data_IF_424760383617
#
_entry.id   IF_424760383617
#
_cell.length_a   1.000
_cell.length_b   1.000
_cell.length_c   1.000
_cell.angle_alpha   90.00
_cell.angle_beta   90.00
_cell.angle_gamma   90.00
#
_symmetry.space_group_name_H-M   'P 1'
#
loop_
_entity.id
_entity.type
_entity.pdbx_description
1 polymer ?
#
# COMPACT_ATOMS: atom_id res chain seq x y z
N UNK A 1 1.47 4.07 3.25
CA UNK A 1 2.50 3.79 4.41
C UNK A 1 2.17 2.45 5.50
N UNK A 2 0.84 2.69 5.64
CA UNK A 2 0.13 1.48 6.80
C UNK A 2 0.51 -0.13 5.93
N UNK A 3 -0.15 -0.11 4.99
CA UNK A 3 -0.25 -1.55 3.82
C UNK A 3 1.46 -2.01 3.77
N UNK A 4 2.20 -0.57 3.59
CA UNK A 4 3.68 -0.99 3.23
C UNK A 4 4.70 -1.34 4.79
N UNK A 5 4.41 -1.04 5.59
CA UNK A 5 4.72 -1.49 7.07
C UNK A 5 4.03 -2.80 7.14
N UNK A 6 3.02 -2.94 7.30
CA UNK A 6 2.81 -4.43 7.62
C UNK A 6 3.08 -5.57 6.47
N UNK A 7 3.14 -5.26 5.51
CA UNK A 7 4.14 -6.41 5.06
C UNK A 7 5.84 -6.34 4.86
N UNK A 8 6.33 -5.06 5.16
CA UNK A 8 7.38 -4.93 5.49
C UNK A 8 7.37 -6.29 7.30
N UNK A 9 6.83 -5.48 7.59
CA UNK A 9 6.81 -6.60 9.54
C UNK A 9 6.80 -8.23 9.10
N UNK A 10 5.55 -8.65 7.89
CA UNK A 10 5.68 -9.68 7.32
C UNK A 10 6.78 -10.38 6.66
N UNK A 11 7.36 -10.05 5.92
CA UNK A 11 8.91 -10.19 5.53
C UNK A 11 9.68 -10.23 6.22
N UNK A 12 9.93 -9.39 7.38
CA UNK A 12 10.92 -9.24 8.98
C UNK A 12 10.50 -10.90 9.43
N UNK A 13 9.10 -11.17 9.81
CA UNK A 13 8.99 -12.49 10.33
C UNK A 13 9.22 -13.80 9.58
N UNK A 14 9.07 -13.73 8.10
CA UNK A 14 9.45 -14.71 7.49
C UNK A 14 10.78 -14.79 7.24
N UNK A 15 11.92 -13.83 7.22
CA UNK A 15 13.35 -14.27 7.67
C UNK A 15 14.03 -14.40 8.70
N UNK A 16 13.56 -13.85 9.77
CA UNK A 16 13.95 -14.36 11.19
C UNK A 16 13.31 -15.89 11.70
N UNK A 17 12.36 -15.98 11.15
CA UNK A 17 11.99 -17.78 11.66
C UNK A 17 12.16 -18.48 10.26
N UNK A 18 12.80 -18.21 9.32
CA UNK A 18 13.20 -18.65 8.19
C UNK A 18 12.11 -20.12 7.61
N UNK A 19 10.77 -19.14 7.76
CA UNK A 19 9.33 -20.16 7.54
C UNK A 19 8.97 -20.00 6.53
N UNK A 20 8.70 -20.52 4.98
CA UNK A 20 8.14 -20.46 4.14
C UNK A 20 7.20 -20.45 4.29
N UNK A 21 5.79 -20.94 5.40
CA UNK A 21 4.64 -20.27 5.56
C UNK A 21 4.26 -19.42 5.51
N UNK A 22 5.60 -18.78 6.30
CA UNK A 22 4.83 -17.06 7.05
C UNK A 22 5.11 -16.31 4.91
N UNK A 23 5.80 -16.42 4.67
CA UNK A 23 6.21 -16.21 3.37
C UNK A 23 4.80 -16.01 2.45
N UNK A 24 4.36 -17.43 2.09
CA UNK A 24 3.56 -17.80 2.04
C UNK A 24 1.94 -16.89 2.21
N UNK A 25 1.89 -16.60 3.44
CA UNK A 25 0.93 -15.69 4.24
C UNK A 25 1.22 -14.82 3.90
N UNK A 26 2.05 -13.60 3.94
CA UNK A 26 2.74 -12.44 3.47
C UNK A 26 2.14 -12.42 1.98
N UNK A 27 2.79 -13.36 0.75
CA UNK A 27 1.88 -13.04 -0.51
C UNK A 27 0.44 -13.04 -0.68
N UNK A 28 -0.25 -13.66 0.05
CA UNK A 28 -1.81 -13.89 0.05
C UNK A 28 -2.13 -12.10 0.92
N UNK A 29 -1.41 -12.06 2.18
CA UNK A 29 -2.28 -10.63 2.37
C UNK A 29 -1.17 -9.33 1.32
N UNK A 30 -0.53 -9.42 0.93
CA UNK A 30 -0.44 -8.52 -0.19
C UNK A 30 -1.36 -8.58 -1.13
N UNK A 31 -1.23 -10.05 -1.45
CA UNK A 31 -2.51 -9.72 -2.98
C UNK A 31 -3.23 -9.12 -2.23
N UNK A 32 -4.19 -9.59 -0.91
CA UNK A 32 -5.46 -9.08 -0.41
C UNK A 32 -6.23 -7.52 -0.44
N UNK A 33 -4.40 -7.25 0.07
CA UNK A 33 -4.14 -5.72 0.41
C UNK A 33 -4.35 -4.56 -0.89
N UNK A 34 -3.51 -5.36 -1.91
CA UNK A 34 -3.38 -4.36 -3.10
C UNK A 34 -4.82 -4.75 -4.19
N UNK A 35 -5.37 -5.61 -3.81
CA UNK A 35 -6.72 -5.85 -4.20
C UNK A 35 -8.12 -5.10 -4.06
N UNK A 36 -7.72 -4.78 -2.30
CA UNK A 36 -8.44 -3.90 -1.37
C UNK A 36 -8.68 -2.70 -1.87
N UNK A 37 -7.01 -2.10 -2.01
CA UNK A 37 -6.68 -1.08 -2.31
C UNK A 37 -7.21 -0.66 -3.66
N UNK A 38 -7.01 -1.08 -4.93
CA UNK A 38 -7.73 -1.20 -6.02
C UNK A 38 -9.08 -1.01 -6.46
N UNK A 39 -9.48 -2.03 -5.73
CA UNK A 39 -10.99 -2.22 -5.79
C UNK A 39 -11.97 -1.31 -5.00
N UNK A 40 -11.46 -0.72 -4.01
CA UNK A 40 -12.54 -0.43 -3.06
C UNK A 40 -11.95 1.48 -2.27
N UNK A 41 -10.59 1.16 -2.29
CA UNK A 41 -10.21 2.68 -1.77
C UNK A 41 -9.57 3.77 -3.13
N UNK A 42 -8.98 3.02 -4.11
CA UNK A 42 -9.36 4.28 -5.08
C UNK A 42 -10.51 4.41 -5.53
N UNK A 43 -11.26 4.00 -5.92
CA UNK A 43 -12.59 4.35 -6.60
C UNK A 43 -13.14 5.00 -5.43
N UNK A 44 -13.74 4.71 -4.24
CA UNK A 44 -14.21 5.27 -2.78
C UNK A 44 -13.58 7.14 -3.05
N UNK A 45 -12.49 7.18 -3.14
CA UNK A 45 -11.51 8.49 -3.00
C UNK A 45 -11.76 8.90 -3.84
N UNK A 46 -11.97 8.69 -5.10
CA UNK A 46 -12.19 9.20 -6.14
C UNK A 46 -13.67 9.91 -6.52
N UNK A 47 -14.58 8.67 -6.00
CA UNK A 47 -15.60 9.54 -6.01
C UNK A 47 -16.37 11.12 -4.64
N UNK A 48 -15.56 10.37 -3.58
CA UNK A 48 -15.61 11.39 -2.66
C UNK A 48 -14.74 13.10 -2.70
N UNK A 49 -13.35 12.43 -3.42
CA UNK A 49 -12.66 14.04 -3.33
C UNK A 49 -12.36 14.15 -5.20
N UNK A 50 -12.73 13.01 -5.94
CA UNK A 50 -12.86 13.94 -7.34
C UNK A 50 -11.75 13.83 -8.00
N UNK A 51 -11.40 15.61 -8.61
CA UNK A 51 -10.25 15.25 -8.91
C UNK A 51 -8.52 16.39 -8.15
N UNK A 52 -9.17 16.77 -6.74
CA UNK A 52 -8.02 16.93 -5.78
C UNK A 52 -7.25 15.46 -5.31
N UNK A 53 -8.25 14.22 -5.56
CA UNK A 53 -7.55 13.00 -5.23
C UNK A 53 -6.69 12.56 -6.32
N UNK A 54 -7.50 12.75 -7.58
CA UNK A 54 -6.30 12.26 -9.07
C UNK A 54 -5.16 13.38 -9.49
N UNK A 55 -5.02 14.69 -8.75
CA UNK A 55 -3.91 15.01 -8.31
C UNK A 55 -2.84 14.68 -7.06
N UNK A 56 -3.71 14.61 -6.15
CA UNK A 56 -2.62 13.74 -4.88
C UNK A 56 -2.33 12.44 -5.62
N UNK A 57 -2.77 11.95 -5.97
CA UNK A 57 -2.44 10.04 -6.41
C UNK A 57 -1.32 9.96 -7.37
N UNK A 58 -1.73 11.09 -8.48
CA UNK A 58 -0.51 11.43 -9.05
C UNK A 58 0.98 12.12 -8.89
N UNK A 59 0.97 12.85 -7.28
CA UNK A 59 1.73 13.08 -6.91
C UNK A 59 2.48 12.64 -5.95
N UNK A 60 2.07 11.17 -4.82
CA UNK A 60 2.16 10.30 -4.14
C UNK A 60 1.85 9.04 -4.56
N UNK A 61 3.20 8.20 -5.03
CA UNK A 61 3.30 7.12 -4.98
C UNK A 61 2.45 6.56 -3.66
N UNK A 62 1.80 5.31 -4.34
CA UNK A 62 0.97 4.63 -2.81
C UNK A 62 1.83 3.69 -2.37
N UNK A 63 2.83 2.99 -3.09
CA UNK A 63 3.79 2.32 -2.39
C UNK A 63 5.03 2.25 -2.20
N UNK A 64 5.34 2.95 -2.88
CA UNK A 64 6.75 3.53 -2.36
C UNK A 64 6.64 5.05 -2.22
N UNK A 65 7.58 5.12 -0.57
CA UNK A 65 7.58 6.66 0.17
C UNK A 65 8.44 7.57 -1.37
N UNK A 66 7.77 8.37 -1.07
CA UNK A 66 8.49 9.90 -1.70
C UNK A 66 9.54 10.15 -0.56
N UNK A 67 10.98 10.35 -0.78
CA UNK A 67 11.90 11.11 -0.44
C UNK A 67 12.09 12.73 0.07
N UNK A 68 10.77 13.17 -0.44
CA UNK A 68 10.69 15.14 -0.96
C UNK A 68 9.06 15.01 -0.41
N UNK A 69 8.82 15.96 0.50
CA UNK A 69 7.53 16.23 1.08
C UNK A 69 6.74 16.79 -0.75
N UNK A 70 5.56 16.49 -0.28
CA UNK A 70 4.52 17.36 -1.67
C UNK A 70 3.64 18.46 -1.25
N UNK A 71 4.35 19.26 -1.80
CA UNK A 71 3.85 20.92 -1.10
C UNK A 71 2.60 21.15 -2.83
N UNK A 72 1.66 20.70 -1.90
CA UNK A 72 0.21 20.81 -2.78
C UNK A 72 -0.01 22.51 -3.09
N UNK A 73 -0.55 22.15 -4.90
CA UNK A 73 -1.00 23.42 -5.12
C UNK A 73 -1.88 23.93 -4.92
#
# INVERSE_FOLDING_TARGET
>A
PMYVAVLAIILGQALIFSSWAVLVYGLIAAAAMISFVKIYEEPTLAQRYGEEYEVYRRAVPGWLPRLTPWRGQ
#
